data_IF_072601764707
#
_entry.id   IF_072601764707
#
_cell.length_a   1.000
_cell.length_b   1.000
_cell.length_c   1.000
_cell.angle_alpha   90.00
_cell.angle_beta   90.00
_cell.angle_gamma   90.00
#
_symmetry.space_group_name_H-M   'P 1'
#
loop_
_entity.id
_entity.type
_entity.pdbx_description
1 polymer ?
#
# COMPACT_ATOMS: atom_id res chain seq x y z
N UNK A 1 3.27 15.79 -1.87
CA UNK A 1 2.71 14.12 -1.65
C UNK A 1 0.85 14.61 -1.69
N UNK A 2 0.47 14.70 -3.12
CA UNK A 2 -1.14 15.02 -2.87
C UNK A 2 -1.68 13.84 -2.93
N UNK A 3 -1.31 12.34 -3.56
CA UNK A 3 -1.98 11.33 -3.48
C UNK A 3 -1.82 10.57 -2.15
N UNK A 4 -0.68 10.84 -1.60
CA UNK A 4 -0.91 10.43 -0.23
C UNK A 4 -1.83 9.73 1.23
N UNK A 5 -2.51 11.07 0.95
CA UNK A 5 -3.44 11.37 1.87
C UNK A 5 -4.84 10.93 1.69
N UNK A 6 -5.09 10.38 0.25
CA UNK A 6 -6.05 10.08 -0.35
C UNK A 6 -6.28 8.74 -0.84
N UNK A 7 -5.14 8.44 -1.10
CA UNK A 7 -4.97 6.76 -1.29
C UNK A 7 -5.65 5.77 -0.34
N UNK A 8 -6.44 5.30 -1.00
CA UNK A 8 -6.82 3.87 0.32
C UNK A 8 -6.01 2.66 0.75
N UNK A 9 -4.66 2.90 -0.25
CA UNK A 9 -3.38 1.74 -0.23
C UNK A 9 -2.27 2.63 0.86
N UNK A 10 -2.11 3.47 0.73
CA UNK A 10 -1.47 4.68 1.85
C UNK A 10 -2.16 4.35 3.08
N UNK A 11 -3.64 4.66 2.98
CA UNK A 11 -3.79 4.39 4.34
C UNK A 11 -3.78 2.89 5.18
N UNK A 12 -4.05 2.44 4.36
CA UNK A 12 -3.99 0.71 5.09
C UNK A 12 -2.52 0.65 5.18
N UNK A 13 -1.88 0.65 4.43
CA UNK A 13 -0.17 0.74 4.62
C UNK A 13 0.13 1.26 6.31
N UNK A 14 -0.38 2.62 6.61
CA UNK A 14 -0.28 3.25 7.78
C UNK A 14 -1.01 2.43 8.90
N UNK A 15 -1.87 2.37 8.44
CA UNK A 15 -2.55 1.21 9.99
C UNK A 15 -1.85 0.27 10.20
N UNK A 16 -0.73 -0.39 9.03
CA UNK A 16 -0.21 -1.87 9.26
C UNK A 16 1.02 -1.01 9.63
N UNK A 17 1.38 0.11 9.98
CA UNK A 17 2.47 0.47 10.44
C UNK A 17 2.30 0.40 12.15
N UNK A 18 1.24 1.39 12.09
CA UNK A 18 0.52 1.41 13.70
C UNK A 18 0.39 -0.23 14.59
N UNK A 19 -0.24 -0.67 13.75
CA UNK A 19 -0.40 -2.29 13.85
C UNK A 19 1.05 -2.91 14.32
N UNK A 20 1.76 -3.03 13.27
CA UNK A 20 3.21 -3.43 13.56
C UNK A 20 3.90 -2.72 14.90
N UNK A 21 3.72 -1.75 15.13
CA UNK A 21 4.44 -0.89 15.63
C UNK A 21 3.87 -1.04 17.44
N UNK A 22 2.89 -1.47 16.88
CA UNK A 22 2.31 -1.72 18.42
C UNK A 22 2.68 -3.42 18.76
N UNK A 23 2.73 -4.20 18.36
CA UNK A 23 2.88 -5.46 18.15
C UNK A 23 4.20 -5.82 18.59
N UNK A 24 5.41 -5.18 17.82
CA UNK A 24 6.77 -5.31 17.89
C UNK A 24 7.65 -5.68 19.07
N UNK A 25 6.81 -5.44 19.86
CA UNK A 25 7.34 -5.98 21.55
C UNK A 25 7.22 -7.29 21.60
N UNK A 26 6.03 -8.41 20.81
CA UNK A 26 5.48 -9.56 20.91
C UNK A 26 6.07 -10.37 19.82
N UNK A 27 6.45 -9.67 18.79
CA UNK A 27 6.86 -10.77 17.63
C UNK A 27 7.81 -12.15 17.85
N UNK A 28 8.24 -11.89 18.63
CA UNK A 28 9.54 -13.35 19.39
C UNK A 28 8.66 -13.93 20.32
N UNK A 29 7.30 -13.45 20.47
CA UNK A 29 6.57 -14.42 21.46
C UNK A 29 5.46 -15.10 20.79
N UNK A 30 5.29 -16.10 20.35
CA UNK A 30 4.22 -16.69 19.87
C UNK A 30 3.50 -17.43 21.06
N UNK A 31 2.31 -17.40 21.10
CA UNK A 31 0.92 -17.34 21.93
C UNK A 31 1.29 -19.34 21.47
N UNK A 32 1.09 -20.57 22.78
CA UNK A 32 1.02 -21.77 22.16
C UNK A 32 -0.80 -22.08 22.16
N UNK A 33 -1.30 -21.00 22.74
CA UNK A 33 -2.74 -21.68 22.37
C UNK A 33 -3.59 -21.26 21.58
N UNK A 34 -3.86 -22.66 21.18
CA UNK A 34 -4.72 -23.28 19.43
C UNK A 34 -5.67 -22.30 19.31
N UNK A 35 -6.51 -21.48 20.49
CA UNK A 35 -7.90 -20.84 19.72
C UNK A 35 -7.29 -19.20 19.80
N UNK A 36 -6.52 -18.64 20.53
CA UNK A 36 -5.85 -17.77 20.45
C UNK A 36 -5.25 -17.50 18.97
N UNK A 37 -4.47 -18.74 18.53
CA UNK A 37 -3.51 -18.75 17.15
C UNK A 37 -4.97 -18.76 16.00
N UNK A 38 -5.62 -19.46 16.46
CA UNK A 38 -6.74 -19.36 15.48
C UNK A 38 -7.53 -18.38 14.77
N UNK A 39 -7.90 -17.49 16.43
CA UNK A 39 -8.36 -15.97 15.92
C UNK A 39 -7.72 -15.30 15.27
N UNK A 40 -6.26 -15.10 15.71
CA UNK A 40 -5.09 -14.48 14.99
C UNK A 40 -5.26 -14.20 13.73
N UNK A 41 -4.91 -15.76 13.31
CA UNK A 41 -5.26 -16.42 12.02
C UNK A 41 -6.40 -15.84 10.63
N UNK A 42 -7.22 -16.13 11.34
CA UNK A 42 -8.64 -15.44 11.02
C UNK A 42 -8.98 -14.10 11.04
N UNK A 43 -8.62 -13.40 12.00
CA UNK A 43 -8.72 -11.73 12.00
C UNK A 43 -7.59 -11.04 10.76
N UNK A 44 -6.68 -11.99 10.86
CA UNK A 44 -5.83 -11.41 9.17
C UNK A 44 -6.28 -12.47 8.39
N UNK A 45 -6.65 -13.05 8.19
CA UNK A 45 -7.04 -13.20 6.83
C UNK A 45 -8.68 -12.10 6.43
N UNK A 46 -9.55 -12.48 7.39
CA UNK A 46 -10.61 -11.76 7.24
C UNK A 46 -10.41 -10.07 6.87
N UNK A 47 -9.43 -9.67 7.53
CA UNK A 47 -8.85 -8.15 7.12
C UNK A 47 -7.85 -8.30 5.76
N UNK A 48 -7.15 -9.35 5.27
CA UNK A 48 -7.10 -9.70 4.30
C UNK A 48 -7.97 -9.54 2.79
N UNK A 49 -8.97 -10.76 3.05
CA UNK A 49 -10.06 -10.83 2.27
C UNK A 49 -10.97 -9.38 2.39
N UNK A 50 -10.79 -8.85 2.72
CA UNK A 50 -11.61 -6.75 3.31
C UNK A 50 -10.80 -5.86 2.45
N UNK A 51 -9.61 -6.03 2.50
CA UNK A 51 -8.94 -5.24 1.30
C UNK A 51 -9.17 -5.73 0.00
N UNK A 52 -8.90 -7.06 -0.23
CA UNK A 52 -9.32 -7.40 -1.25
C UNK A 52 -10.19 -7.08 -2.13
N UNK A 53 -11.17 -7.17 -1.20
CA UNK A 53 -12.46 -6.36 -2.19
C UNK A 53 -13.26 -5.60 -1.93
N UNK A 54 -12.57 -4.18 -1.44
CA UNK A 54 -12.56 -2.97 -1.42
C UNK A 54 -11.54 -2.80 -2.55
N UNK A 55 -10.56 -3.23 -2.88
CA UNK A 55 -9.56 -3.00 -4.50
C UNK A 55 -10.40 -3.24 -5.61
N UNK A 56 -10.99 -4.87 -5.29
CA UNK A 56 -11.84 -5.48 -6.48
C UNK A 56 -13.21 -4.72 -6.92
N UNK A 57 -13.83 -3.97 -5.56
CA UNK A 57 -14.81 -3.20 -5.81
C UNK A 57 -14.58 -1.99 -6.08
N UNK A 58 -13.30 -1.04 -5.79
CA UNK A 58 -12.76 0.06 -7.07
C UNK A 58 -12.16 -0.54 -8.44
N UNK A 59 -11.50 -1.06 -8.59
CA UNK A 59 -11.57 -2.28 -10.19
C UNK A 59 -13.01 -2.24 -10.82
N UNK A 60 -14.09 -2.34 -10.36
CA UNK A 60 -15.26 -2.93 -11.05
C UNK A 60 -15.11 -4.56 -10.81
N UNK A 61 -14.41 -5.32 -10.47
CA UNK A 61 -14.24 -6.55 -10.25
C UNK A 61 -15.18 -7.44 -9.30
N UNK A 62 -15.39 -8.75 -9.70
CA UNK A 62 -16.02 -9.75 -8.62
C UNK A 62 -15.34 -9.62 -7.25
N UNK A 63 -16.56 -9.43 -6.15
CA UNK A 63 -15.92 -9.78 -4.89
C UNK A 63 -15.19 -11.01 -4.64
N UNK A 64 -14.49 -11.41 -4.17
CA UNK A 64 -13.74 -12.62 -3.01
C UNK A 64 -14.65 -13.17 -2.43
N UNK A 65 -15.43 -14.80 -2.52
CA UNK A 65 -15.85 -14.96 -1.04
C UNK A 65 -14.85 -15.59 -0.28
N UNK A 66 -13.54 -15.86 -0.67
CA UNK A 66 -12.50 -16.81 -0.10
C UNK A 66 -11.16 -15.93 -0.23
N UNK A 67 -10.53 -16.00 0.27
CA UNK A 67 -9.00 -16.12 0.42
C UNK A 67 -8.20 -16.98 -1.05
N UNK A 68 -8.78 -18.42 -0.73
CA UNK A 68 -8.56 -19.29 -1.47
C UNK A 68 -8.87 -18.98 -3.07
N UNK A 69 -9.75 -18.11 -3.35
CA UNK A 69 -10.83 -17.73 -5.08
C UNK A 69 -9.82 -16.75 -5.40
N UNK A 70 -8.49 -16.08 -4.43
CA UNK A 70 -7.50 -15.66 -5.23
C UNK A 70 -6.33 -16.03 -6.29
N UNK A 71 -6.64 -15.59 -7.36
CA UNK A 71 -6.14 -16.48 -8.62
C UNK A 71 -4.66 -16.02 -7.86
N UNK A 72 -4.15 -17.08 -8.45
CA UNK A 72 -2.52 -17.36 -8.40
C UNK A 72 -1.44 -16.33 -9.01
N UNK A 73 -2.26 -15.82 -10.06
CA UNK A 73 -1.15 -14.75 -11.00
C UNK A 73 -1.66 -13.03 -10.75
N UNK A 74 -2.75 -13.02 -9.35
CA UNK A 74 -2.69 -12.07 -8.96
C UNK A 74 -1.77 -10.93 -8.79
N UNK A 75 -1.33 -10.14 -9.13
CA UNK A 75 -0.13 -9.00 -8.90
C UNK A 75 -1.18 -7.90 -7.89
N UNK A 76 -0.49 -8.04 -6.43
CA UNK A 76 -0.67 -6.65 -5.70
C UNK A 76 -0.43 -5.24 -6.44
N UNK A 77 -1.29 -4.09 -6.47
CA UNK A 77 -0.68 -2.91 -6.55
C UNK A 77 0.52 -2.62 -6.07
N UNK A 78 1.20 -2.03 -6.87
CA UNK A 78 2.46 -1.45 -6.19
C UNK A 78 2.38 0.32 -6.43
N UNK A 79 1.47 0.70 -4.85
CA UNK A 79 0.91 2.00 -4.63
C UNK A 79 2.89 2.95 -4.75
N UNK A 80 3.52 2.17 -4.18
CA UNK A 80 4.80 3.44 -3.63
C UNK A 80 5.66 3.45 -5.83
N UNK A 81 5.46 2.11 -6.32
CA UNK A 81 6.07 2.81 -7.92
C UNK A 81 4.99 3.88 -8.22
N UNK A 82 3.60 3.60 -7.77
CA UNK A 82 2.35 4.98 -8.81
C UNK A 82 2.82 5.69 -8.14
N UNK A 83 3.22 6.18 -6.86
CA UNK A 83 3.40 7.31 -6.28
C UNK A 83 4.68 7.86 -6.62
N UNK A 84 5.82 7.30 -7.44
CA UNK A 84 6.95 7.65 -7.81
C UNK A 84 6.96 7.86 -9.53
N UNK A 85 5.89 7.07 -10.27
CA UNK A 85 5.77 7.83 -11.30
C UNK A 85 4.73 9.44 -11.42
N UNK A 86 4.10 9.62 -10.23
CA UNK A 86 3.42 11.10 -9.68
C UNK A 86 4.84 11.86 -9.15
N UNK A 87 5.20 11.41 -8.48
CA UNK A 87 6.92 12.22 -8.36
C UNK A 87 7.83 12.61 -9.54
N UNK A 88 7.89 11.89 -10.32
CA UNK A 88 8.61 11.73 -11.49
C UNK A 88 8.01 13.35 -12.96
N UNK A 89 6.64 12.82 -12.60
CA UNK A 89 5.79 13.85 -13.37
C UNK A 89 5.57 14.88 -13.14
N UNK A 90 5.83 15.12 -11.48
CA UNK A 90 5.85 16.82 -10.89
C UNK A 90 7.48 17.18 -11.19
N UNK A 91 8.26 16.07 -11.37
CA UNK A 91 10.07 16.91 -11.27
C UNK A 91 9.52 17.28 -12.99
N UNK A 92 9.43 16.78 -13.89
CA UNK A 92 9.19 16.79 -15.01
C UNK A 92 8.25 18.17 -15.38
N UNK A 93 7.58 18.37 -15.01
CA UNK A 93 6.78 19.43 -14.79
C UNK A 93 7.89 20.30 -14.67
N UNK A 94 8.11 20.82 -13.33
CA UNK A 94 8.95 21.44 -13.07
C UNK A 94 10.43 21.86 -13.53
N UNK A 95 10.62 20.69 -14.13
CA UNK A 95 11.79 21.14 -14.98
C UNK A 95 11.59 21.77 -16.75
N UNK A 96 10.34 21.80 -16.99
CA UNK A 96 10.08 22.07 -18.47
C UNK A 96 9.85 23.90 -17.92
N UNK A 97 8.88 24.10 -16.82
CA UNK A 97 8.63 25.39 -16.08
C UNK A 97 9.75 25.88 -15.69
N UNK A 98 10.96 25.57 -15.58
CA UNK A 98 12.06 26.29 -15.04
C UNK A 98 13.00 26.82 -16.47
N UNK A 99 13.11 28.19 -16.95
CA UNK A 99 13.23 29.21 -17.57
C UNK A 99 14.90 28.89 -17.84
N UNK A 100 15.17 28.44 -19.03
CA UNK A 100 16.40 28.11 -19.54
C UNK A 100 17.55 28.91 -18.97
N UNK A 101 18.26 28.12 -17.65
CA UNK A 101 19.49 28.50 -17.37
C UNK A 101 20.55 29.44 -17.96
N UNK A 102 20.48 30.82 -18.75
CA UNK A 102 21.99 31.52 -19.49
C UNK A 102 22.57 30.91 -19.10
N UNK A 103 23.41 30.38 -20.07
CA UNK A 103 25.23 29.92 -19.76
C UNK A 103 25.68 31.01 -19.14
N UNK A 104 26.32 30.71 -17.98
CA UNK A 104 27.10 31.27 -17.08
C UNK A 104 28.24 32.15 -17.93
N UNK A 105 28.47 33.15 -17.91
CA UNK A 105 29.42 34.42 -18.58
C UNK A 105 30.71 33.74 -18.30
N UNK A 106 31.59 32.97 -19.21
CA UNK A 106 32.80 32.18 -19.15
C UNK A 106 33.96 33.72 -18.69
N UNK A 107 34.49 34.26 -18.03
CA UNK A 107 35.52 34.95 -17.30
C UNK A 107 36.62 34.44 -18.28
#
# INVERSE_FOLDING_TARGET
MRVSRKDPEFQNIMKDIARFNAMKDKRNIVSLNYAVREKENNEDDATRLARLNERFKREGKPELKKLDDLPKDYQEPDPYLDETVNIALDLAKLEKARPAEQPAPVK
#
